data_IF_531109688020
#
_entry.id   IF_531109688020
#
_cell.length_a   1.000
_cell.length_b   1.000
_cell.length_c   1.000
_cell.angle_alpha   90.00
_cell.angle_beta   90.00
_cell.angle_gamma   90.00
#
_symmetry.space_group_name_H-M   'P 1'
#
loop_
_entity.id
_entity.type
_entity.pdbx_description
1 polymer ?
#
# COMPACT_ATOMS: atom_id res chain seq x y z
N UNK A 1 30.30 16.67 -9.50
CA UNK A 1 30.58 16.21 -8.03
C UNK A 1 32.02 15.92 -7.84
N UNK A 2 33.13 16.90 -7.19
CA UNK A 2 34.26 16.68 -6.50
C UNK A 2 33.80 15.29 -5.77
N UNK A 3 34.18 14.04 -5.92
CA UNK A 3 34.29 12.70 -5.32
C UNK A 3 35.45 13.44 -4.24
N UNK A 4 35.32 12.93 -2.74
CA UNK A 4 36.26 12.48 -1.65
C UNK A 4 36.91 11.49 -2.22
N UNK A 5 38.46 11.42 -1.47
CA UNK A 5 39.23 9.96 -1.12
C UNK A 5 38.61 9.27 -0.13
N UNK A 6 37.60 9.53 0.37
CA UNK A 6 37.35 8.80 1.66
C UNK A 6 35.39 9.29 2.08
N UNK A 7 35.01 8.55 2.59
CA UNK A 7 33.20 9.48 2.90
C UNK A 7 33.78 10.23 4.06
N UNK A 8 33.16 11.94 3.93
CA UNK A 8 32.93 12.76 5.02
C UNK A 8 32.58 11.81 6.23
N UNK A 9 31.46 11.10 6.17
CA UNK A 9 31.00 10.75 7.26
C UNK A 9 31.72 9.81 8.35
N UNK A 10 32.28 8.90 7.57
CA UNK A 10 33.25 8.10 8.20
C UNK A 10 34.63 8.87 8.72
N UNK A 11 35.27 10.22 8.33
CA UNK A 11 35.99 11.27 8.59
C UNK A 11 35.58 11.55 9.99
N UNK A 12 33.89 11.67 9.81
CA UNK A 12 33.22 12.70 11.46
C UNK A 12 33.10 11.31 12.64
N UNK A 13 32.69 10.40 11.98
CA UNK A 13 32.96 9.43 13.09
C UNK A 13 33.83 8.46 13.67
N UNK A 14 34.85 9.10 12.96
CA UNK A 14 36.46 8.47 13.51
C UNK A 14 36.39 6.80 13.22
N UNK A 15 35.90 6.60 12.28
CA UNK A 15 36.02 5.32 11.53
C UNK A 15 37.13 4.71 10.59
N UNK A 16 37.86 6.03 9.97
CA UNK A 16 39.17 6.02 9.06
C UNK A 16 40.27 5.99 9.75
N UNK A 17 41.38 5.30 8.99
CA UNK A 17 42.59 5.03 9.87
C UNK A 17 43.12 6.44 9.65
N UNK A 18 44.57 6.76 10.70
CA UNK A 18 44.87 7.62 10.54
C UNK A 18 46.22 7.96 9.31
N UNK A 19 45.97 7.30 8.35
CA UNK A 19 46.78 7.24 7.10
C UNK A 19 45.40 8.13 6.16
N UNK A 20 44.08 7.26 6.04
CA UNK A 20 43.28 7.95 5.37
C UNK A 20 42.57 9.24 5.63
N UNK A 21 42.70 9.54 7.11
CA UNK A 21 42.40 10.78 7.47
C UNK A 21 43.35 11.88 7.06
N UNK A 22 44.42 11.95 7.10
CA UNK A 22 45.89 12.94 6.65
C UNK A 22 45.27 13.02 4.97
N UNK A 23 44.52 11.66 4.15
CA UNK A 23 44.58 12.38 2.72
C UNK A 23 43.38 12.77 2.32
N UNK A 24 42.12 12.56 3.64
CA UNK A 24 40.91 13.67 3.86
C UNK A 24 41.55 14.53 4.18
N UNK A 25 42.12 15.69 4.76
CA UNK A 25 42.70 16.44 5.33
C UNK A 25 43.08 17.37 4.34
N UNK A 26 44.21 16.64 3.46
CA UNK A 26 44.66 17.03 2.40
C UNK A 26 43.75 17.65 1.22
N UNK A 27 43.06 16.44 1.02
CA UNK A 27 41.65 16.93 0.20
C UNK A 27 40.91 18.30 0.90
N UNK A 28 40.27 18.60 1.71
CA UNK A 28 39.40 19.43 2.68
C UNK A 28 40.58 20.87 2.30
N UNK A 29 41.76 21.03 2.22
CA UNK A 29 42.60 21.81 2.40
C UNK A 29 42.65 22.81 0.94
N UNK A 30 42.32 21.86 0.28
CA UNK A 30 42.42 22.13 -1.62
C UNK A 30 40.65 21.98 -2.07
N UNK A 31 39.38 21.72 -1.23
CA UNK A 31 38.42 21.87 -1.85
C UNK A 31 37.54 22.60 -0.63
N UNK A 32 37.20 23.62 -1.31
CA UNK A 32 35.96 24.78 -0.47
C UNK A 32 35.05 24.10 -0.61
N UNK A 33 33.90 22.99 -1.09
CA UNK A 33 32.82 22.60 -1.73
C UNK A 33 33.27 21.53 -0.54
N UNK A 34 34.28 20.95 -0.24
CA UNK A 34 34.59 19.54 0.53
C UNK A 34 33.95 20.36 1.94
N UNK A 35 34.78 21.26 2.63
CA UNK A 35 34.77 22.24 4.17
C UNK A 35 33.42 22.52 3.76
N UNK A 36 32.70 23.10 2.79
CA UNK A 36 31.13 23.44 3.47
C UNK A 36 30.29 21.85 3.96
N UNK A 37 30.56 20.94 2.92
CA UNK A 37 29.80 19.70 3.50
C UNK A 37 30.86 18.83 4.60
N UNK A 38 31.34 19.13 5.02
CA UNK A 38 31.85 18.68 6.21
C UNK A 38 31.42 19.73 7.72
N UNK A 39 30.94 21.38 7.23
CA UNK A 39 30.38 21.84 8.13
C UNK A 39 28.99 21.54 8.24
N UNK A 40 28.30 21.26 7.19
CA UNK A 40 27.05 20.96 7.24
C UNK A 40 27.03 19.67 8.22
N UNK A 41 27.60 18.60 7.47
CA UNK A 41 27.49 17.17 8.23
C UNK A 41 27.98 16.71 9.95
N UNK A 42 28.77 18.11 10.09
CA UNK A 42 28.88 18.80 11.82
C UNK A 42 27.90 19.24 12.26
N UNK A 43 27.03 19.89 11.61
CA UNK A 43 26.07 20.67 12.17
C UNK A 43 24.71 19.43 12.67
N UNK A 44 24.89 18.78 11.32
CA UNK A 44 23.54 17.33 11.30
C UNK A 44 24.18 16.59 12.57
N UNK A 45 25.15 15.78 12.82
CA UNK A 45 25.50 15.23 14.01
C UNK A 45 25.65 16.00 15.24
N UNK A 46 25.85 17.36 15.14
CA UNK A 46 25.65 18.29 16.61
C UNK A 46 24.01 18.07 16.99
N UNK A 47 23.39 18.56 15.76
CA UNK A 47 21.61 18.09 16.53
C UNK A 47 21.68 16.36 16.97
N UNK A 48 21.37 15.66 16.21
CA UNK A 48 21.64 14.11 16.63
C UNK A 48 22.08 13.95 17.73
N UNK A 49 23.35 14.07 18.27
CA UNK A 49 23.61 13.80 19.09
C UNK A 49 23.15 15.06 20.58
N UNK A 50 22.28 16.02 20.17
CA UNK A 50 21.61 17.15 21.03
C UNK A 50 20.12 16.03 21.39
N UNK A 51 19.78 15.09 20.63
CA UNK A 51 19.02 13.73 20.70
C UNK A 51 19.13 13.20 22.46
N UNK A 52 18.45 13.33 23.59
CA UNK A 52 18.14 11.92 24.27
C UNK A 52 18.40 10.68 23.71
N UNK A 53 19.54 9.85 23.97
CA UNK A 53 19.45 8.09 24.04
C UNK A 53 18.31 8.10 24.51
N UNK A 54 16.83 7.69 23.65
CA UNK A 54 16.12 7.17 23.95
C UNK A 54 16.84 5.79 23.38
N UNK A 55 16.07 4.66 24.03
CA UNK A 55 15.83 3.22 23.70
C UNK A 55 14.71 3.65 22.59
N UNK A 56 15.17 2.85 21.57
CA UNK A 56 14.14 2.89 20.81
C UNK A 56 13.06 1.69 21.40
N UNK A 57 11.96 2.69 21.15
CA UNK A 57 11.14 2.10 22.06
C UNK A 57 10.67 0.61 22.12
N UNK A 58 11.16 -0.07 22.98
CA UNK A 58 10.90 -1.81 22.77
C UNK A 58 9.77 -2.37 22.20
N UNK A 59 10.15 -2.57 20.83
CA UNK A 59 9.25 -2.51 20.04
C UNK A 59 8.33 -3.71 20.71
N UNK A 60 6.78 -2.17 21.40
CA UNK A 60 5.03 -2.80 21.38
C UNK A 60 5.51 -3.87 19.97
N UNK A 61 6.12 -4.65 19.94
CA UNK A 61 5.38 -5.60 18.76
C UNK A 61 4.06 -5.54 19.23
N UNK A 62 3.78 -4.90 18.25
CA UNK A 62 1.97 -5.43 17.64
C UNK A 62 2.51 -6.40 16.92
N UNK A 63 2.42 -7.59 18.08
CA UNK A 63 2.06 -9.12 17.43
C UNK A 63 0.52 -8.27 17.80
N UNK A 64 0.00 -8.42 16.26
CA UNK A 64 -1.71 -8.69 16.13
C UNK A 64 -1.39 -10.30 17.38
N UNK A 65 -1.84 -9.82 18.29
CA UNK A 65 -2.45 -10.62 19.03
C UNK A 65 -2.95 -11.97 18.57
N UNK A 66 -2.15 -13.05 18.56
CA UNK A 66 -2.29 -14.07 18.02
C UNK A 66 -3.53 -15.03 18.68
N UNK A 67 -4.52 -14.28 19.21
CA UNK A 67 -5.07 -14.56 19.71
C UNK A 67 -6.56 -14.75 19.47
N UNK A 68 -7.07 -13.98 18.27
CA UNK A 68 -8.11 -13.71 17.59
C UNK A 68 -7.58 -14.02 15.78
N UNK A 69 -7.02 -15.14 15.89
CA UNK A 69 -7.46 -15.60 13.99
C UNK A 69 -8.62 -15.99 14.46
N UNK A 70 -9.89 -15.94 13.48
CA UNK A 70 -11.05 -16.47 13.46
C UNK A 70 -10.66 -18.36 13.77
N UNK A 71 -10.86 -19.42 14.36
CA UNK A 71 -10.46 -20.51 14.07
C UNK A 71 -10.79 -20.94 12.50
N UNK A 72 -9.97 -21.86 11.82
CA UNK A 72 -10.20 -22.07 10.63
C UNK A 72 -11.27 -22.77 9.89
N UNK A 73 -12.13 -23.13 10.76
CA UNK A 73 -13.62 -23.45 11.10
C UNK A 73 -14.54 -22.60 10.67
N UNK A 74 -13.98 -21.36 11.65
CA UNK A 74 -14.76 -20.14 11.44
C UNK A 74 -14.83 -19.41 10.58
N UNK A 75 -13.74 -19.24 10.04
CA UNK A 75 -13.69 -18.22 8.23
C UNK A 75 -14.07 -19.60 7.50
N UNK A 76 -14.40 -20.99 7.27
CA UNK A 76 -15.01 -21.49 6.57
C UNK A 76 -16.19 -21.72 6.72
N UNK A 77 -17.10 -21.59 7.95
CA UNK A 77 -18.46 -21.16 8.12
C UNK A 77 -19.03 -19.27 7.41
N UNK A 78 -17.73 -18.59 8.10
CA UNK A 78 -18.27 -16.95 7.27
C UNK A 78 -18.06 -17.10 6.14
N UNK A 79 -17.23 -17.88 5.28
CA UNK A 79 -16.77 -17.64 3.64
C UNK A 79 -18.67 -18.19 2.89
N UNK A 80 -19.05 -19.26 4.10
CA UNK A 80 -20.61 -20.28 3.82
C UNK A 80 -21.39 -18.98 3.53
N UNK A 81 -21.40 -18.00 4.72
CA UNK A 81 -22.79 -17.29 5.29
C UNK A 81 -22.68 -15.82 4.41
N UNK A 82 -21.36 -15.43 4.31
CA UNK A 82 -21.48 -13.69 3.49
C UNK A 82 -21.28 -14.05 2.45
N UNK A 83 -21.25 -14.87 1.65
CA UNK A 83 -21.23 -15.07 0.04
C UNK A 83 -22.68 -15.73 -0.35
N UNK A 84 -23.58 -16.15 0.22
CA UNK A 84 -24.78 -17.42 0.56
C UNK A 84 -25.76 -16.91 -0.75
N UNK A 85 -26.04 -15.19 -1.32
CA UNK A 85 -27.02 -15.05 -2.42
C UNK A 85 -26.19 -15.31 -3.72
N UNK A 86 -25.21 -15.69 -3.62
CA UNK A 86 -24.39 -15.58 -5.49
C UNK A 86 -24.33 -16.81 -5.67
N UNK A 87 -23.89 -17.71 -4.88
CA UNK A 87 -23.62 -19.39 -4.86
C UNK A 87 -25.07 -19.82 -5.09
N UNK A 88 -25.99 -19.30 -4.46
CA UNK A 88 -27.65 -20.13 -3.84
C UNK A 88 -28.51 -20.53 -5.61
N UNK A 89 -27.76 -19.40 -6.48
CA UNK A 89 -28.26 -19.05 -7.99
C UNK A 89 -27.46 -19.88 -8.80
N UNK A 90 -26.39 -20.04 -8.56
CA UNK A 90 -25.17 -20.48 -9.17
C UNK A 90 -25.60 -21.81 -9.02
N UNK A 91 -26.25 -22.63 -7.55
CA UNK A 91 -26.53 -24.18 -7.84
C UNK A 91 -27.24 -24.52 -8.12
N UNK A 92 -28.60 -23.08 -8.09
CA UNK A 92 -29.80 -23.23 -8.59
C UNK A 92 -30.34 -23.74 -9.71
N UNK A 93 -28.87 -22.75 -11.11
CA UNK A 93 -28.37 -23.26 -11.65
C UNK A 93 -28.29 -24.56 -12.85
N UNK A 94 -27.04 -25.01 -11.85
CA UNK A 94 -26.84 -26.49 -11.98
C UNK A 94 -27.25 -27.25 -11.87
N UNK A 95 -28.49 -27.45 -10.48
CA UNK A 95 -29.36 -28.19 -10.22
C UNK A 95 -30.77 -28.31 -11.41
N UNK A 96 -31.06 -27.38 -11.98
CA UNK A 96 -31.73 -27.29 -12.72
C UNK A 96 -31.54 -27.47 -14.00
N UNK A 97 -30.25 -27.49 -15.02
CA UNK A 97 -29.77 -28.18 -16.05
C UNK A 97 -29.54 -29.76 -15.26
N UNK A 98 -28.82 -29.91 -14.45
CA UNK A 98 -28.81 -31.18 -13.90
C UNK A 98 -30.16 -32.13 -13.80
N UNK A 99 -31.24 -31.41 -13.68
CA UNK A 99 -32.79 -31.74 -13.54
C UNK A 99 -33.30 -32.01 -15.30
N UNK A 100 -33.27 -31.09 -15.78
CA UNK A 100 -33.31 -31.00 -16.79
C UNK A 100 -32.82 -32.14 -17.60
N UNK A 101 -31.72 -31.91 -17.62
CA UNK A 101 -30.59 -33.20 -18.13
C UNK A 101 -31.58 -34.86 -17.75
N UNK A 102 -31.99 -34.83 -16.73
CA UNK A 102 -32.25 -35.58 -15.89
C UNK A 102 -33.62 -36.47 -16.58
N UNK A 103 -34.44 -35.36 -16.72
CA UNK A 103 -36.35 -35.05 -17.27
C UNK A 103 -35.65 -35.46 -18.66
N UNK A 104 -34.86 -34.96 -19.85
CA UNK A 104 -34.78 -35.34 -21.41
C UNK A 104 -33.98 -36.55 -21.50
N UNK A 105 -33.50 -37.40 -20.32
CA UNK A 105 -32.40 -38.66 -20.77
C UNK A 105 -33.06 -39.77 -20.01
N UNK A 106 -33.75 -39.39 -19.15
CA UNK A 106 -34.94 -41.04 -18.52
C UNK A 106 -33.50 -41.57 -18.13
N UNK A 107 -32.57 -41.94 -17.21
CA UNK A 107 -31.83 -42.63 -17.17
C UNK A 107 -32.35 -44.02 -16.33
N UNK A 108 -32.26 -45.15 -16.66
CA UNK A 108 -32.38 -46.02 -15.82
C UNK A 108 -31.23 -46.97 -15.41
N UNK A 109 -31.10 -47.04 -14.53
CA UNK A 109 -30.20 -48.13 -13.66
C UNK A 109 -30.71 -49.45 -13.53
N UNK A 110 -30.71 -50.27 -14.06
CA UNK A 110 -31.07 -51.85 -13.70
C UNK A 110 -29.61 -52.02 -13.36
N UNK A 111 -29.75 -52.92 -12.31
CA UNK A 111 -28.89 -53.93 -11.32
C UNK A 111 -28.93 -55.74 -11.81
N UNK A 112 -28.23 -55.97 -12.44
CA UNK A 112 -27.87 -57.01 -12.73
C UNK A 112 -27.49 -58.29 -11.90
N UNK A 113 -27.62 -59.39 -11.68
CA UNK A 113 -26.55 -60.40 -11.07
C UNK A 113 -24.93 -60.22 -11.44
N UNK A 114 -24.60 -59.40 -12.73
CA UNK A 114 -23.37 -59.65 -13.28
C UNK A 114 -23.10 -58.02 -13.01
N UNK A 115 -23.48 -57.01 -12.67
CA UNK A 115 -23.16 -55.73 -12.24
C UNK A 115 -24.16 -54.60 -12.77
N UNK A 116 -24.08 -53.61 -12.69
CA UNK A 116 -24.98 -52.66 -12.53
C UNK A 116 -25.55 -51.77 -13.88
N UNK A 117 -26.08 -51.66 -15.12
CA UNK A 117 -25.90 -50.91 -16.32
C UNK A 117 -26.46 -49.80 -16.54
N UNK A 118 -26.24 -49.07 -17.01
CA UNK A 118 -26.86 -47.04 -17.35
C UNK A 118 -27.09 -47.20 -18.42
N UNK A 119 -28.85 -47.19 -18.83
CA UNK A 119 -29.32 -46.19 -19.71
C UNK A 119 -30.33 -45.22 -20.29
N UNK A 120 -30.06 -44.92 -21.29
CA UNK A 120 -30.47 -43.36 -21.42
C UNK A 120 -31.35 -43.47 -22.61
N UNK A 121 -32.67 -42.76 -22.51
CA UNK A 121 -33.83 -43.09 -23.39
C UNK A 121 -34.59 -44.18 -23.38
N UNK A 122 -36.05 -43.98 -24.42
CA UNK A 122 -36.66 -45.19 -24.62
C UNK A 122 -36.55 -45.89 -25.77
N UNK A 123 -34.93 -46.30 -25.74
CA UNK A 123 -34.64 -47.31 -27.03
C UNK A 123 -34.33 -48.69 -26.59
N UNK A 124 -34.28 -49.27 -27.29
CA UNK A 124 -33.68 -51.16 -26.66
C UNK A 124 -32.54 -50.88 -27.25
N UNK A 125 -31.52 -51.85 -26.91
CA UNK A 125 -29.61 -51.42 -27.53
C UNK A 125 -29.74 -52.33 -28.69
N UNK A 126 -29.92 -51.16 -29.60
CA UNK A 126 -29.71 -51.72 -31.13
C UNK A 126 -28.01 -51.79 -31.22
N UNK A 127 -27.64 -52.92 -31.50
CA UNK A 127 -26.09 -53.03 -31.79
C UNK A 127 -25.86 -52.61 -32.89
N UNK A 128 -25.34 -51.39 -33.04
CA UNK A 128 -24.46 -50.93 -34.34
C UNK A 128 -23.24 -50.56 -34.27
N UNK A 129 -22.43 -50.71 -34.92
CA UNK A 129 -20.86 -50.07 -34.73
C UNK A 129 -21.18 -48.59 -34.79
N UNK A 130 -20.37 -47.89 -34.27
CA UNK A 130 -20.43 -46.18 -34.62
C UNK A 130 -18.95 -46.01 -35.21
N UNK A 131 -19.23 -45.21 -36.97
CA UNK A 131 -18.36 -44.88 -37.75
C UNK A 131 -17.43 -44.14 -36.76
N UNK A 132 -16.20 -44.37 -36.46
CA UNK A 132 -15.30 -43.21 -36.30
C UNK A 132 -15.48 -42.08 -36.95
N UNK A 133 -15.93 -41.26 -37.10
CA UNK A 133 -15.58 -39.71 -37.07
C UNK A 133 -14.42 -39.25 -36.35
N UNK A 134 -13.33 -38.89 -37.35
CA UNK A 134 -12.02 -38.35 -37.43
C UNK A 134 -11.95 -36.82 -36.37
N UNK A 135 -11.72 -36.43 -35.06
CA UNK A 135 -11.49 -35.45 -35.11
C UNK A 135 -10.88 -33.97 -35.03
N UNK A 136 -12.32 -33.19 -35.06
CA UNK A 136 -11.77 -32.01 -36.04
C UNK A 136 -10.39 -31.59 -35.80
N UNK A 137 -9.47 -31.54 -37.44
CA UNK A 137 -8.04 -30.79 -36.86
C UNK A 137 -8.09 -29.36 -36.28
N UNK A 138 -7.63 -29.27 -35.10
CA UNK A 138 -7.84 -28.10 -34.58
C UNK A 138 -6.37 -27.09 -35.13
N UNK A 139 -6.87 -26.25 -35.57
CA UNK A 139 -5.63 -25.24 -36.08
C UNK A 139 -5.32 -24.17 -34.48
N UNK A 140 -4.13 -24.70 -34.25
CA UNK A 140 -3.23 -24.18 -33.47
C UNK A 140 -2.99 -22.28 -33.80
N UNK A 141 -2.80 -22.37 -34.65
CA UNK A 141 -2.77 -20.60 -35.63
C UNK A 141 -4.09 -19.89 -34.94
N UNK A 142 -4.91 -20.70 -35.27
CA UNK A 142 -6.44 -20.17 -34.70
C UNK A 142 -6.58 -19.85 -33.29
N UNK A 143 -6.05 -20.95 -32.54
CA UNK A 143 -6.43 -20.41 -31.06
C UNK A 143 -5.22 -19.49 -30.49
N UNK A 144 -3.63 -19.58 -31.39
CA UNK A 144 -2.85 -18.12 -30.41
C UNK A 144 -3.28 -17.18 -30.85
N UNK A 145 -3.91 -17.11 -32.08
CA UNK A 145 -4.69 -15.38 -32.37
C UNK A 145 -5.49 -14.82 -31.57
N UNK A 146 -6.69 -16.14 -31.16
CA UNK A 146 -7.58 -15.78 -29.75
C UNK A 146 -7.14 -15.37 -28.86
N UNK A 147 -5.80 -16.20 -27.95
CA UNK A 147 -5.21 -15.49 -26.79
C UNK A 147 -4.76 -14.46 -26.95
N UNK A 148 -3.99 -14.07 -28.33
CA UNK A 148 -3.45 -12.93 -28.39
C UNK A 148 -4.26 -11.86 -28.49
N UNK A 149 -5.56 -11.88 -29.26
CA UNK A 149 -6.37 -10.89 -28.62
C UNK A 149 -7.21 -10.60 -27.33
N UNK A 150 -7.31 -11.75 -26.81
CA UNK A 150 -8.21 -11.71 -25.28
C UNK A 150 -6.78 -10.60 -24.43
N UNK A 151 -5.37 -11.13 -24.75
CA UNK A 151 -4.69 -10.67 -23.83
C UNK A 151 -4.26 -9.19 -24.45
N UNK A 152 -4.44 -8.79 -25.58
CA UNK A 152 -4.15 -7.55 -25.95
C UNK A 152 -5.32 -6.42 -25.25
N UNK A 153 -6.49 -7.31 -25.58
CA UNK A 153 -8.09 -6.60 -24.88
C UNK A 153 -7.82 -6.29 -22.86
N UNK A 154 -7.22 -7.26 -22.03
CA UNK A 154 -7.10 -7.59 -20.92
C UNK A 154 -5.90 -6.27 -20.88
N UNK A 155 -5.09 -6.27 -21.54
CA UNK A 155 -3.64 -5.03 -21.43
C UNK A 155 -4.54 -3.42 -21.38
N UNK A 156 -5.40 -3.42 -21.96
CA UNK A 156 -6.08 -2.24 -22.56
C UNK A 156 -6.66 -2.15 -21.37
N UNK A 157 -7.97 -2.40 -20.65
CA UNK A 157 -8.51 -2.75 -19.36
C UNK A 157 -7.73 -2.42 -18.51
N UNK A 158 -6.27 -3.58 -18.28
CA UNK A 158 -6.06 -2.98 -17.01
C UNK A 158 -5.00 -1.53 -17.08
N UNK A 159 -4.73 -1.15 -18.29
CA UNK A 159 -3.82 0.04 -18.10
C UNK A 159 -4.60 1.25 -17.80
N UNK A 160 -6.03 1.23 -18.30
CA UNK A 160 -7.27 1.93 -18.16
C UNK A 160 -7.45 2.07 -16.32
N UNK A 161 -7.30 1.00 -15.62
CA UNK A 161 -7.93 1.10 -14.46
C UNK A 161 -6.75 1.39 -13.42
N UNK A 162 -5.52 1.04 -14.18
CA UNK A 162 -4.45 1.53 -13.46
C UNK A 162 -4.48 3.03 -13.66
N UNK A 163 -4.35 3.93 -14.83
CA UNK A 163 -4.36 4.97 -15.07
C UNK A 163 -5.53 5.80 -14.20
N UNK A 164 -6.43 5.09 -13.52
CA UNK A 164 -7.95 5.90 -12.81
C UNK A 164 -7.77 5.66 -11.58
N UNK A 165 -6.92 4.63 -11.37
CA UNK A 165 -6.27 4.41 -9.52
C UNK A 165 -5.63 5.24 -9.19
N UNK A 166 -4.39 5.90 -10.27
CA UNK A 166 -3.62 6.45 -9.55
C UNK A 166 -4.04 7.71 -9.78
N UNK A 167 -4.72 8.09 -10.49
CA UNK A 167 -5.36 9.95 -10.65
C UNK A 167 -5.96 10.10 -9.37
N UNK A 168 -6.73 9.18 -9.13
CA UNK A 168 -7.63 8.82 -7.86
C UNK A 168 -6.47 9.64 -6.69
N UNK A 169 -5.58 8.57 -6.35
CA UNK A 169 -4.42 8.54 -5.50
C UNK A 169 -3.50 10.04 -5.11
N UNK A 170 -3.43 10.52 -6.48
CA UNK A 170 -2.87 12.00 -6.60
C UNK A 170 -3.78 13.09 -6.01
N UNK A 171 -4.90 12.99 -6.61
CA UNK A 171 -5.52 13.53 -6.19
C UNK A 171 -5.88 13.94 -4.70
N UNK A 172 -6.14 12.62 -4.36
CA UNK A 172 -6.64 12.67 -2.80
C UNK A 172 -5.49 13.18 -2.06
N UNK A 173 -4.33 12.76 -2.23
CA UNK A 173 -2.73 13.34 -1.46
C UNK A 173 -3.09 14.82 -1.84
N UNK A 174 -2.87 15.43 -3.08
CA UNK A 174 -3.08 16.83 -3.58
C UNK A 174 -3.43 17.64 -2.14
N UNK A 175 -5.26 17.41 -2.10
CA UNK A 175 -6.28 17.35 -1.52
C UNK A 175 -6.03 17.34 0.04
N UNK A 176 -5.22 16.13 0.79
CA UNK A 176 -4.63 16.45 1.93
C UNK A 176 -3.42 17.11 2.06
N UNK A 177 -2.47 17.73 0.83
CA UNK A 177 -1.57 18.15 1.12
C UNK A 177 -2.12 20.18 1.66
N UNK A 178 -3.16 20.20 0.79
CA UNK A 178 -3.76 21.56 0.76
C UNK A 178 -4.33 22.00 1.83
N UNK A 179 -5.04 20.81 2.79
CA UNK A 179 -5.42 20.89 3.82
C UNK A 179 -4.96 20.79 5.31
N UNK A 180 -3.92 20.15 5.01
CA UNK A 180 -2.58 20.42 6.08
C UNK A 180 -2.38 21.60 5.69
N UNK A 181 -1.65 22.31 4.65
CA UNK A 181 -1.01 23.46 4.59
C UNK A 181 -2.29 24.97 5.15
N UNK A 182 -3.63 24.49 4.63
CA UNK A 182 -4.49 25.18 5.02
C UNK A 182 -4.34 25.25 6.82
N UNK A 183 -4.61 23.89 7.06
CA UNK A 183 -4.72 24.19 8.71
C UNK A 183 -3.11 24.68 9.38
N UNK A 184 -2.14 24.65 8.91
CA UNK A 184 -0.64 25.23 9.24
C UNK A 184 -0.97 26.57 8.96
N UNK A 185 -0.95 27.41 8.17
CA UNK A 185 -1.61 28.58 8.23
C UNK A 185 -2.68 29.52 8.67
N UNK A 186 -3.29 28.32 8.95
CA UNK A 186 -4.55 29.03 10.37
C UNK A 186 -3.93 29.10 11.69
N UNK A 187 -3.10 27.97 12.25
CA UNK A 187 -2.62 27.88 13.46
C UNK A 187 -1.14 29.20 13.57
N UNK A 188 -0.59 29.33 12.71
CA UNK A 188 0.45 30.38 12.61
C UNK A 188 -0.59 31.48 12.38
N UNK A 189 -1.64 31.97 12.06
CA UNK A 189 -1.90 32.90 12.16
C UNK A 189 -2.80 33.45 13.33
N UNK A 190 -3.42 32.30 14.09
CA UNK A 190 -3.77 32.51 15.52
C UNK A 190 -3.12 32.66 16.38
N UNK A 191 -1.42 32.17 16.65
CA UNK A 191 0.00 32.43 17.38
C UNK A 191 0.49 33.80 16.93
N UNK A 192 0.41 34.15 15.56
CA UNK A 192 0.81 36.08 15.33
C UNK A 192 -0.21 36.69 16.11
N UNK A 193 -1.41 36.55 16.14
CA UNK A 193 -2.93 37.21 16.71
C UNK A 193 -2.62 37.19 18.23
N UNK A 194 -1.93 36.18 19.25
CA UNK A 194 -1.83 36.06 19.83
C UNK A 194 -0.76 36.86 21.02
N UNK A 195 0.22 36.70 19.91
CA UNK A 195 2.00 37.00 20.22
C UNK A 195 1.65 38.56 20.21
N UNK A 196 0.90 39.26 18.87
CA UNK A 196 0.66 40.87 19.05
C UNK A 196 -0.41 41.44 19.74
N UNK A 197 -1.24 40.39 20.48
CA UNK A 197 -2.07 41.13 21.52
C UNK A 197 -1.05 41.38 23.00
N UNK A 198 -0.59 40.20 23.36
CA UNK A 198 0.29 40.03 24.05
C UNK A 198 1.45 41.13 24.19
N UNK A 199 2.20 41.95 23.09
CA UNK A 199 2.61 42.71 22.91
C UNK A 199 2.44 44.07 23.03
N UNK A 200 0.88 44.51 22.73
CA UNK A 200 0.26 45.61 23.32
C UNK A 200 -0.06 45.31 24.57
N UNK A 201 -0.62 44.48 25.22
CA UNK A 201 -0.60 44.38 26.08
C UNK A 201 0.12 44.94 27.60
N UNK A 202 1.49 44.13 27.42
CA UNK A 202 2.87 44.67 27.57
C UNK A 202 3.07 46.13 27.38
N UNK A 203 2.70 46.95 26.32
CA UNK A 203 2.76 47.74 26.10
C UNK A 203 2.36 49.11 26.30
N UNK A 204 0.81 48.57 27.09
CA UNK A 204 -0.12 49.27 27.84
C UNK A 204 0.76 49.50 29.68
N UNK A 205 1.19 48.04 29.68
CA UNK A 205 1.67 48.25 31.21
C UNK A 205 2.87 48.83 31.28
N UNK A 206 3.77 48.97 30.45
CA UNK A 206 4.48 49.40 30.76
C UNK A 206 4.58 51.52 30.59
N UNK A 207 3.75 51.29 29.31
CA UNK A 207 3.22 53.08 29.68
C UNK A 207 2.59 53.78 30.95
N UNK A 208 1.99 52.81 31.66
CA UNK A 208 1.30 52.96 33.03
C UNK A 208 2.15 53.22 33.71
N UNK A 209 2.85 52.29 33.71
CA UNK A 209 4.37 51.81 35.10
C UNK A 209 5.17 53.42 34.89
N UNK A 210 5.35 54.34 33.88
CA UNK A 210 6.18 55.15 33.43
C UNK A 210 5.17 56.41 33.47
N UNK A 211 4.03 56.08 33.47
CA UNK A 211 3.48 57.77 34.23
C UNK A 211 3.27 57.18 35.74
N UNK A 212 2.81 56.43 35.99
CA UNK A 212 3.03 56.32 37.78
C UNK A 212 4.72 56.92 38.30
N UNK A 213 5.41 56.25 37.87
CA UNK A 213 6.62 56.89 38.76
C UNK A 213 7.22 58.30 37.90
N UNK A 214 6.73 58.19 36.91
CA UNK A 214 6.79 60.38 36.99
C UNK A 214 5.96 61.04 37.74
N UNK A 215 5.20 60.71 38.28
CA UNK A 215 4.78 61.31 39.08
C UNK A 215 4.92 60.99 40.35
N UNK A 216 5.16 60.08 40.83
CA UNK A 216 6.03 59.74 42.28
C UNK A 216 7.32 60.38 42.85
N UNK A 217 8.07 61.01 41.13
CA UNK A 217 9.18 61.84 41.13
C UNK A 217 9.49 63.48 41.07
N UNK A 218 7.67 63.80 41.43
CA UNK A 218 7.76 65.18 41.62
C UNK A 218 7.04 65.93 42.72
N UNK A 219 6.97 64.75 43.48
CA UNK A 219 6.53 65.45 45.00
C UNK A 219 8.03 64.86 45.66
#
# INVERSE_FOLDING_TARGET
MHNAPHDLRDYILDELTSAQQGEVETWLAGSPSGRAELERLRLTFGALRSLPDEEPPRRIAFVSDKIFEPSPWARFLRWFHVEGPRFALGSAAVLAVLFAGLWATEPRVTATADGWTLAFGNEAPATAPVPSTPAPVVDEAAIQARIDAAVAADREQMRAELAQSFGAMIDERARKTEAKFSSQLEGTREDLGSSLYLINTKYEQLMKDLSETKFARAE
#
